data_IF_549993619915
#
_entry.id   IF_549993619915
#
_cell.length_a   1.000
_cell.length_b   1.000
_cell.length_c   1.000
_cell.angle_alpha   90.00
_cell.angle_beta   90.00
_cell.angle_gamma   90.00
#
_symmetry.space_group_name_H-M   'P 1'
#
loop_
_entity.id
_entity.type
_entity.pdbx_description
1 polymer ?
#
# COMPACT_ATOMS: atom_id res chain seq x y z
N UNK A 1 -18.15 -2.76 -8.72
CA UNK A 1 -17.61 -3.64 -9.65
C UNK A 1 -17.55 -4.94 -9.41
N UNK A 2 -18.16 -5.64 -10.56
CA UNK A 2 -18.63 -7.27 -9.74
C UNK A 2 -18.21 -8.11 -11.43
N UNK A 3 -17.96 -7.64 -12.23
CA UNK A 3 -17.38 -8.55 -13.48
C UNK A 3 -17.42 -7.40 -14.72
N UNK A 4 -16.23 -7.99 -15.69
CA UNK A 4 -15.82 -7.25 -16.89
C UNK A 4 -16.41 -7.40 -18.35
N UNK A 5 -16.81 -6.75 -19.22
CA UNK A 5 -16.89 -7.37 -20.66
C UNK A 5 -15.83 -7.62 -21.73
N UNK A 6 -14.98 -8.72 -21.77
CA UNK A 6 -14.16 -8.82 -22.18
C UNK A 6 -14.49 -9.96 -24.05
N UNK A 7 -13.69 -9.10 -24.64
CA UNK A 7 -13.36 -9.21 -26.20
C UNK A 7 -12.20 -9.72 -26.39
N UNK A 8 -11.65 -11.21 -26.40
CA UNK A 8 -10.38 -11.93 -26.59
C UNK A 8 -8.77 -11.36 -25.80
N UNK A 9 -8.34 -9.85 -26.17
CA UNK A 9 -7.38 -9.88 -25.29
C UNK A 9 -8.26 -8.32 -25.13
N UNK A 10 -8.77 -7.56 -24.91
CA UNK A 10 -9.69 -6.28 -25.16
C UNK A 10 -10.71 -6.50 -23.90
N UNK A 11 -10.71 -5.71 -23.58
CA UNK A 11 -11.53 -5.13 -22.07
C UNK A 11 -12.80 -3.73 -23.00
N UNK A 12 -13.89 -4.44 -23.03
CA UNK A 12 -14.85 -3.48 -23.59
C UNK A 12 -15.79 -2.66 -22.18
N UNK A 13 -15.55 -3.01 -21.36
CA UNK A 13 -16.14 -2.27 -19.93
C UNK A 13 -16.27 -3.12 -18.84
N UNK A 14 -16.43 -2.62 -17.91
CA UNK A 14 -16.71 -3.20 -16.19
C UNK A 14 -18.24 -3.08 -15.70
N UNK A 15 -18.79 -3.99 -15.68
CA UNK A 15 -20.14 -3.95 -14.66
C UNK A 15 -20.05 -3.87 -13.75
N UNK A 16 -20.97 -2.56 -12.61
CA UNK A 16 -21.09 -2.36 -11.82
C UNK A 16 -22.28 -2.34 -11.34
N UNK A 17 -22.64 -2.73 -10.21
CA UNK A 17 -23.32 -3.19 -8.87
C UNK A 17 -24.18 -1.62 -8.18
N UNK A 18 -25.03 -0.97 -8.53
CA UNK A 18 -25.23 0.23 -7.37
C UNK A 18 -26.69 0.20 -6.63
N UNK A 19 -26.74 0.89 -6.05
CA UNK A 19 -28.65 1.07 -5.44
C UNK A 19 -29.44 1.18 -6.59
N UNK A 20 -29.20 1.73 -7.97
CA UNK A 20 -29.78 1.85 -9.26
C UNK A 20 -29.67 0.40 -9.96
N UNK A 21 -29.15 -0.54 -9.85
CA UNK A 21 -29.11 -1.71 -10.24
C UNK A 21 -27.71 -1.86 -10.98
N UNK A 22 -27.93 -2.88 -11.55
CA UNK A 22 -26.39 -2.86 -12.76
C UNK A 22 -26.35 -2.44 -13.97
N UNK A 23 -25.23 -1.89 -14.16
CA UNK A 23 -24.88 -1.33 -15.45
C UNK A 23 -23.68 -1.58 -15.87
N UNK A 24 -23.38 -1.34 -17.13
CA UNK A 24 -21.79 -1.36 -17.93
C UNK A 24 -21.18 -0.30 -17.54
N UNK A 25 -19.98 0.48 -17.74
CA UNK A 25 -19.15 1.26 -18.44
C UNK A 25 -18.21 0.88 -19.42
N UNK A 26 -18.84 1.27 -20.43
CA UNK A 26 -17.38 0.76 -21.71
C UNK A 26 -16.50 2.24 -21.65
N UNK A 27 -15.27 1.60 -22.33
CA UNK A 27 -14.07 2.40 -22.35
C UNK A 27 -13.59 1.57 -23.49
N UNK A 28 -12.50 2.40 -23.85
CA UNK A 28 -11.30 2.02 -24.88
C UNK A 28 -10.19 1.73 -24.18
N UNK A 29 -9.60 2.36 -23.15
CA UNK A 29 -9.04 1.73 -22.00
C UNK A 29 -9.17 1.84 -20.72
N UNK A 30 -8.97 0.71 -19.98
CA UNK A 30 -9.41 0.28 -18.90
C UNK A 30 -8.11 0.67 -17.80
N UNK A 31 -7.83 1.58 -16.71
CA UNK A 31 -6.98 1.18 -15.81
C UNK A 31 -7.57 0.78 -14.38
N UNK A 32 -6.92 -0.69 -14.03
CA UNK A 32 -7.20 -1.02 -12.88
C UNK A 32 -6.61 -0.14 -11.75
N UNK A 33 -7.27 0.51 -10.75
CA UNK A 33 -7.15 1.90 -9.65
C UNK A 33 -7.41 1.15 -8.43
N UNK A 34 -8.37 -0.03 -8.38
CA UNK A 34 -8.87 -0.76 -7.29
C UNK A 34 -8.11 -1.02 -6.03
N UNK A 35 -6.83 -1.13 -6.70
CA UNK A 35 -6.17 -1.40 -5.07
C UNK A 35 -5.29 -2.67 -5.04
N UNK A 36 -6.66 -3.67 -5.44
CA UNK A 36 -6.65 -4.83 -5.10
C UNK A 36 -6.33 -5.74 -6.98
N UNK A 37 -6.57 -5.32 -7.65
CA UNK A 37 -5.69 -5.58 -9.14
C UNK A 37 -7.42 -6.22 -9.72
N UNK A 38 -8.76 -5.84 -9.00
CA UNK A 38 -10.11 -6.60 -9.13
C UNK A 38 -10.61 -6.53 -11.01
N UNK A 39 -10.34 -5.50 -11.36
CA UNK A 39 -10.72 -5.41 -12.81
C UNK A 39 -9.70 -7.25 -13.38
N UNK A 40 -8.36 -6.51 -13.44
CA UNK A 40 -7.26 -7.40 -13.83
C UNK A 40 -7.84 -9.11 -13.53
N UNK A 41 -7.99 -9.01 -12.49
CA UNK A 41 -8.27 -10.90 -12.11
C UNK A 41 -9.43 -11.14 -12.07
N UNK A 42 -10.70 -10.31 -12.01
CA UNK A 42 -11.84 -10.43 -13.06
C UNK A 42 -11.25 -11.03 -14.56
N UNK A 43 -10.64 -10.61 -15.11
CA UNK A 43 -10.58 -10.35 -16.61
C UNK A 43 -9.39 -11.59 -17.10
N UNK A 44 -9.06 -12.17 -16.04
CA UNK A 44 -8.44 -13.25 -16.30
C UNK A 44 -7.23 -13.39 -16.06
N UNK A 45 -6.73 -11.83 -16.05
CA UNK A 45 -5.14 -11.39 -15.87
C UNK A 45 -4.07 -12.92 -14.42
N UNK A 46 -2.89 -12.60 -14.96
CA UNK A 46 -2.31 -13.65 -13.82
C UNK A 46 -1.73 -13.10 -12.75
N UNK A 47 -2.00 -12.69 -11.42
CA UNK A 47 -1.38 -12.18 -10.20
C UNK A 47 -0.31 -13.01 -9.52
N UNK A 48 0.16 -12.45 -8.79
CA UNK A 48 1.27 -13.10 -7.47
C UNK A 48 0.60 -11.99 -6.31
N UNK A 49 0.74 -13.07 -5.32
CA UNK A 49 0.12 -13.03 -3.87
C UNK A 49 1.06 -13.27 -2.97
N UNK A 50 1.32 -12.44 -2.02
CA UNK A 50 1.85 -12.61 -0.90
C UNK A 50 3.39 -13.06 -0.78
N UNK A 51 4.34 -13.77 0.31
CA UNK A 51 5.61 -14.42 -0.41
C UNK A 51 5.69 -15.85 -1.01
N UNK A 52 6.44 -16.48 -1.14
CA UNK A 52 6.67 -17.62 -1.51
C UNK A 52 5.66 -18.80 -0.98
N UNK A 53 5.16 -18.94 0.22
CA UNK A 53 4.10 -19.13 0.63
C UNK A 53 2.93 -18.24 0.52
N UNK A 54 2.63 -17.80 -0.23
CA UNK A 54 1.09 -16.95 -0.39
C UNK A 54 0.80 -16.14 0.78
N UNK A 55 1.91 -15.99 1.65
CA UNK A 55 1.39 -15.33 3.26
C UNK A 55 1.57 -13.65 2.95
N UNK A 56 0.56 -12.66 2.73
CA UNK A 56 0.53 -11.58 2.68
C UNK A 56 1.21 -11.09 3.98
N UNK A 57 1.71 -9.54 3.71
CA UNK A 57 2.04 -8.48 4.80
C UNK A 57 0.88 -8.70 5.44
N UNK A 58 0.86 -8.67 7.36
CA UNK A 58 -0.07 -8.03 8.26
C UNK A 58 -0.80 -6.94 7.66
N UNK A 59 -1.89 -6.76 8.33
CA UNK A 59 -2.73 -5.42 7.69
C UNK A 59 -2.69 -4.37 9.15
N UNK A 60 -2.96 -2.99 9.42
CA UNK A 60 -2.96 -2.88 10.04
C UNK A 60 -4.52 -1.97 10.45
N UNK A 61 -4.86 -2.21 11.68
CA UNK A 61 -5.87 -1.12 11.76
C UNK A 61 -5.04 0.55 13.30
N UNK A 62 -4.78 1.24 12.22
CA UNK A 62 -4.51 2.73 12.97
C UNK A 62 -5.60 3.26 13.63
N UNK A 63 -5.12 3.68 14.20
CA UNK A 63 -7.09 4.25 15.23
C UNK A 63 -6.50 5.61 15.97
N UNK A 64 -7.33 6.18 15.63
CA UNK A 64 -7.18 8.12 16.44
C UNK A 64 -7.56 8.10 18.17
N UNK A 65 -6.57 8.90 18.48
CA UNK A 65 -6.84 8.89 20.02
C UNK A 65 -6.98 10.57 20.42
N UNK A 66 -7.17 10.97 21.58
CA UNK A 66 -7.02 12.34 22.28
C UNK A 66 -6.85 11.96 23.04
N UNK A 67 -6.18 12.93 24.29
CA UNK A 67 -5.86 13.27 25.24
C UNK A 67 -4.35 12.75 25.49
N UNK A 68 -3.39 13.18 24.20
CA UNK A 68 -1.94 13.00 24.22
C UNK A 68 -1.41 14.14 25.26
N UNK A 69 -0.54 13.97 25.94
CA UNK A 69 0.10 14.97 26.85
C UNK A 69 1.05 16.04 25.98
N UNK A 70 1.04 17.32 26.37
CA UNK A 70 1.87 18.31 25.62
C UNK A 70 3.12 18.31 25.33
N UNK A 71 3.98 17.72 26.02
CA UNK A 71 5.21 17.50 26.67
C UNK A 71 5.75 16.13 25.93
N UNK A 72 4.69 15.27 25.29
CA UNK A 72 5.20 13.96 24.65
C UNK A 72 6.23 14.13 23.75
N UNK A 73 7.55 13.76 23.55
CA UNK A 73 8.15 14.00 22.50
C UNK A 73 8.16 13.96 21.16
N UNK A 74 7.74 14.40 20.08
CA UNK A 74 7.16 14.31 18.61
C UNK A 74 8.40 13.33 18.03
N UNK A 75 8.06 12.19 17.53
CA UNK A 75 8.89 11.31 17.18
C UNK A 75 8.07 9.90 16.81
N UNK A 76 8.85 8.70 16.67
CA UNK A 76 8.75 7.45 16.51
C UNK A 76 9.51 6.74 17.32
N UNK A 77 9.73 7.56 18.64
CA UNK A 77 10.66 7.37 19.42
C UNK A 77 9.84 6.16 20.34
N UNK A 78 10.93 4.78 20.56
CA UNK A 78 10.22 3.68 21.17
C UNK A 78 10.81 3.49 22.67
N UNK A 79 10.89 5.10 23.12
CA UNK A 79 11.00 5.10 24.63
C UNK A 79 9.54 4.52 25.35
N UNK A 80 8.63 5.35 24.76
CA UNK A 80 7.18 4.79 25.71
C UNK A 80 7.08 3.36 25.70
N UNK A 81 7.62 2.40 24.84
CA UNK A 81 7.58 1.17 24.34
C UNK A 81 8.29 0.66 25.63
N UNK A 82 9.35 1.00 25.74
CA UNK A 82 10.37 0.81 26.43
C UNK A 82 10.29 0.22 27.73
N UNK A 83 9.12 1.98 28.29
CA UNK A 83 8.78 2.21 29.78
C UNK A 83 7.67 1.41 29.62
N UNK A 84 6.82 1.16 28.67
CA UNK A 84 6.15 -0.10 28.68
C UNK A 84 6.23 -1.24 29.09
N UNK A 85 7.41 -1.77 28.45
CA UNK A 85 7.74 -3.06 28.54
C UNK A 85 8.16 -3.48 30.41
N UNK A 86 8.48 -2.56 31.31
CA UNK A 86 8.94 -2.25 32.24
C UNK A 86 7.56 -2.54 33.51
N UNK A 87 6.27 -3.03 32.92
CA UNK A 87 4.93 -2.56 33.59
C UNK A 87 4.24 -3.72 33.46
N UNK A 88 4.55 -3.92 32.11
CA UNK A 88 4.17 -5.45 31.34
C UNK A 88 5.13 -6.49 30.57
N UNK A 89 5.23 -7.40 30.70
CA UNK A 89 6.56 -8.36 30.15
C UNK A 89 5.89 -8.09 28.79
N UNK A 90 6.76 -7.66 27.53
CA UNK A 90 6.91 -7.92 26.22
C UNK A 90 5.93 -9.42 25.59
N UNK A 91 6.36 -10.28 25.98
CA UNK A 91 5.87 -11.66 25.45
C UNK A 91 4.39 -11.62 25.56
N UNK A 92 3.39 -10.75 26.94
CA UNK A 92 2.23 -10.66 27.55
C UNK A 92 1.31 -9.58 26.24
N UNK A 93 2.38 -8.88 25.89
CA UNK A 93 1.88 -7.83 25.05
C UNK A 93 1.85 -8.86 23.53
N UNK A 94 2.86 -9.38 23.30
CA UNK A 94 3.26 -9.84 21.71
C UNK A 94 1.96 -11.08 21.77
N UNK A 95 1.44 -11.70 22.61
CA UNK A 95 0.35 -12.97 22.74
C UNK A 95 -0.89 -11.62 22.36
N UNK A 96 -0.99 -10.50 22.41
CA UNK A 96 -1.99 -10.33 22.20
C UNK A 96 -2.02 -9.45 21.11
N UNK A 97 -0.87 -8.41 20.62
CA UNK A 97 -0.61 -7.69 19.74
C UNK A 97 0.56 -8.15 19.11
N UNK A 98 0.73 -8.80 18.04
CA UNK A 98 2.06 -9.14 18.02
C UNK A 98 2.89 -8.62 16.51
N UNK A 99 3.60 -7.51 17.49
CA UNK A 99 4.64 -6.36 16.72
C UNK A 99 4.73 -5.29 18.09
N UNK A 100 5.99 -5.44 17.81
CA UNK A 100 6.68 -4.67 18.99
C UNK A 100 7.35 -3.08 18.86
N UNK A 101 7.22 -2.48 17.38
CA UNK A 101 7.89 -1.48 16.72
C UNK A 101 6.67 -0.44 16.81
N UNK A 102 5.47 -0.19 17.88
CA UNK A 102 4.84 0.53 17.37
C UNK A 102 4.47 2.34 17.65
N UNK A 103 3.68 2.85 16.95
CA UNK A 103 4.28 4.29 16.66
C UNK A 103 2.99 4.78 17.30
N UNK A 104 3.25 6.39 17.69
CA UNK A 104 2.45 7.19 18.29
C UNK A 104 2.61 8.52 17.51
N UNK A 105 1.84 8.37 16.24
CA UNK A 105 1.93 9.86 15.42
C UNK A 105 1.33 11.11 16.03
N UNK A 106 1.73 12.43 16.55
CA UNK A 106 1.44 13.61 17.13
C UNK A 106 0.45 14.09 15.54
N UNK A 107 -0.68 14.08 15.88
CA UNK A 107 -1.32 15.40 14.51
C UNK A 107 -1.66 16.82 15.07
N UNK A 108 -1.68 17.70 13.75
CA UNK A 108 -1.80 19.09 13.78
C UNK A 108 -2.44 19.77 15.01
N UNK A 109 -3.63 19.28 15.44
CA UNK A 109 -4.70 19.16 16.98
C UNK A 109 -3.96 18.64 17.97
N UNK A 110 -3.57 20.09 18.79
CA UNK A 110 -2.91 19.59 20.19
C UNK A 110 -3.29 18.39 20.66
N UNK A 111 -3.11 17.39 21.61
CA UNK A 111 -3.43 16.47 22.22
C UNK A 111 -4.16 15.37 21.44
N UNK A 112 -4.25 15.09 19.92
CA UNK A 112 -4.41 14.16 19.20
C UNK A 112 -3.42 13.37 18.64
N UNK A 113 -3.52 12.05 18.36
CA UNK A 113 -2.54 11.20 17.80
C UNK A 113 -3.02 10.18 16.93
N UNK A 114 -2.05 9.40 15.30
CA UNK A 114 -2.42 8.39 15.45
C UNK A 114 -1.17 7.52 15.98
N UNK A 115 -2.34 6.40 16.28
CA UNK A 115 -1.73 4.90 16.76
C UNK A 115 -1.19 3.80 15.79
N UNK A 116 0.04 3.77 15.60
CA UNK A 116 0.22 2.33 14.66
C UNK A 116 1.09 1.37 15.46
N UNK A 117 -0.26 0.23 15.96
CA UNK A 117 0.42 -0.62 16.38
C UNK A 117 0.00 -2.27 16.15
N UNK A 118 -1.46 -2.43 15.90
CA UNK A 118 -2.14 -3.07 15.67
C UNK A 118 -1.34 -4.33 14.47
N UNK A 119 -1.22 -5.91 14.19
CA UNK A 119 -1.01 -6.30 13.69
C UNK A 119 -1.71 -7.43 13.57
N UNK A 120 -2.64 -7.57 12.07
CA UNK A 120 -3.25 -8.80 11.82
C UNK A 120 -3.09 -10.03 10.77
N UNK A 121 -2.17 -10.65 11.25
CA UNK A 121 -1.52 -12.09 10.93
C UNK A 121 -2.56 -12.84 10.08
N UNK A 122 -2.28 -13.49 8.90
CA UNK A 122 -2.81 -14.81 7.96
C UNK A 122 -4.54 -14.41 7.68
N UNK A 123 -4.70 -13.14 7.15
CA UNK A 123 -6.02 -12.50 6.74
C UNK A 123 -5.43 -12.22 5.10
N UNK A 124 -6.30 -12.72 4.15
CA UNK A 124 -6.16 -12.50 3.03
C UNK A 124 -7.16 -10.94 2.38
N UNK A 125 -6.27 -9.88 2.10
CA UNK A 125 -7.10 -8.18 1.68
C UNK A 125 -8.01 -8.62 0.35
N UNK A 126 -8.34 -10.10 -0.46
CA UNK A 126 -9.11 -10.08 -1.54
C UNK A 126 -10.35 -10.91 -0.83
N UNK A 127 -10.36 -11.24 0.34
CA UNK A 127 -11.69 -12.43 0.57
C UNK A 127 -12.63 -11.62 1.71
N UNK A 128 -13.43 -11.11 1.31
CA UNK A 128 -14.68 -10.56 1.93
C UNK A 128 -14.92 -11.20 3.87
N UNK A 129 -14.76 -12.41 4.08
CA UNK A 129 -15.17 -13.31 5.51
C UNK A 129 -13.76 -13.05 5.90
N UNK A 130 -12.67 -13.23 5.06
CA UNK A 130 -11.53 -12.60 5.74
C UNK A 130 -10.92 -11.36 5.80
N UNK A 131 -11.45 -10.19 5.43
CA UNK A 131 -11.41 -8.99 5.97
C UNK A 131 -12.09 -8.32 6.64
N UNK A 132 -13.40 -8.84 6.81
CA UNK A 132 -14.08 -9.07 8.33
C UNK A 132 -13.64 -9.89 9.73
N UNK A 133 -13.20 -11.22 9.55
CA UNK A 133 -12.31 -11.53 11.11
C UNK A 133 -11.15 -10.87 11.12
N UNK A 134 -10.27 -10.19 10.17
CA UNK A 134 -9.52 -9.06 10.05
C UNK A 134 -9.69 -8.07 11.55
N UNK A 135 -11.32 -7.62 10.45
CA UNK A 135 -11.78 -5.94 11.43
C UNK A 135 -12.17 -6.43 12.30
N UNK A 136 -12.66 -7.78 13.07
CA UNK A 136 -13.11 -8.05 13.93
C UNK A 136 -11.83 -8.43 15.39
N UNK A 137 -10.50 -8.53 15.05
CA UNK A 137 -9.39 -8.83 15.21
C UNK A 137 -8.62 -7.72 15.63
N UNK A 138 -8.80 -6.92 14.55
CA UNK A 138 -7.63 -5.16 14.76
C UNK A 138 -8.57 -4.54 15.85
N UNK A 139 -10.14 -4.85 16.02
CA UNK A 139 -10.89 -4.15 16.98
C UNK A 139 -10.86 -4.86 18.23
N UNK A 140 -10.26 -5.99 18.59
CA UNK A 140 -10.24 -6.16 19.79
C UNK A 140 -8.95 -6.34 20.18
N UNK A 141 -7.63 -6.01 19.44
CA UNK A 141 -6.04 -5.66 19.91
C UNK A 141 -7.04 -3.99 20.09
N UNK A 142 -7.22 -3.12 19.75
CA UNK A 142 -7.50 -1.86 19.72
C UNK A 142 -8.20 -2.13 21.49
N UNK A 143 -9.05 -2.53 21.82
CA UNK A 143 -9.79 -2.41 22.97
C UNK A 143 -8.60 -2.88 24.18
N UNK A 144 -8.27 -4.02 23.44
CA UNK A 144 -6.77 -4.51 24.71
C UNK A 144 -5.83 -3.39 24.64
N UNK A 145 -5.60 -2.91 24.02
CA UNK A 145 -4.77 -1.23 24.03
C UNK A 145 -5.22 -0.36 25.29
N UNK A 146 -6.36 -0.21 24.61
CA UNK A 146 -6.90 1.42 25.38
C UNK A 146 -7.67 0.70 26.81
N UNK A 147 -8.26 -0.70 27.06
CA UNK A 147 -8.44 -0.89 28.59
C UNK A 147 -7.53 -1.50 29.34
N UNK A 148 -6.29 -2.34 28.82
CA UNK A 148 -5.46 -2.90 29.16
C UNK A 148 -3.89 -2.26 29.64
N UNK A 149 -3.39 -1.43 28.30
CA UNK A 149 -2.16 -1.18 28.12
C UNK A 149 -2.24 0.91 28.43
N UNK A 150 -2.71 1.50 27.55
CA UNK A 150 -2.87 2.66 28.36
C UNK A 150 -3.04 3.44 29.99
N UNK A 151 -3.85 2.93 30.48
CA UNK A 151 -4.17 3.12 31.83
C UNK A 151 -2.85 3.09 32.80
N UNK A 152 -2.09 2.12 32.36
CA UNK A 152 -0.66 1.73 32.73
C UNK A 152 0.42 2.50 32.26
N UNK A 153 0.52 3.65 31.60
CA UNK A 153 1.51 4.00 30.85
C UNK A 153 0.69 5.39 30.53
N UNK A 154 -0.34 6.06 31.27
CA UNK A 154 -0.86 7.38 31.50
C UNK A 154 0.06 8.52 31.75
N UNK A 155 0.84 8.22 32.55
CA UNK A 155 2.43 8.98 33.05
C UNK A 155 3.01 9.01 31.98
N UNK A 156 2.98 8.76 31.13
CA UNK A 156 4.09 8.60 29.88
C UNK A 156 3.04 8.94 28.61
N UNK A 157 2.30 8.63 28.32
CA UNK A 157 1.27 9.40 26.61
C UNK A 157 0.14 10.35 27.88
N UNK A 158 -0.40 10.52 28.42
CA UNK A 158 -1.50 11.05 28.71
C UNK A 158 -2.82 10.22 29.23
N UNK A 159 -4.00 10.84 29.33
CA UNK A 159 -5.31 10.00 29.27
C UNK A 159 -5.58 9.75 27.87
N UNK A 160 -5.32 8.88 27.10
CA UNK A 160 -5.95 8.54 25.60
C UNK A 160 -7.24 7.59 26.11
N UNK A 161 -7.88 8.68 25.00
CA UNK A 161 -8.85 7.50 24.43
C UNK A 161 -9.33 7.90 23.34
N UNK A 162 -9.93 6.78 22.80
CA UNK A 162 -10.38 6.49 21.48
C UNK A 162 -11.37 7.81 21.03
N UNK A 163 -10.46 8.40 19.70
CA UNK A 163 -11.38 8.97 18.93
C UNK A 163 -11.91 8.39 17.54
N UNK A 164 -11.54 7.45 16.49
CA UNK A 164 -11.66 7.18 15.48
C UNK A 164 -10.85 6.30 15.28
N UNK A 165 -12.36 5.27 14.56
CA UNK A 165 -11.51 3.89 14.00
C UNK A 165 -11.21 4.15 12.32
N UNK A 166 -10.50 3.43 11.39
CA UNK A 166 -10.62 3.95 9.97
C UNK A 166 -11.75 3.09 9.75
N UNK A 167 -12.56 3.62 8.44
CA UNK A 167 -13.33 3.14 7.68
C UNK A 167 -13.06 1.49 6.84
N UNK A 168 -11.77 1.74 6.79
CA UNK A 168 -11.20 0.41 6.09
C UNK A 168 -10.02 -0.03 6.75
N UNK A 169 -9.73 -1.21 6.89
CA UNK A 169 -8.37 -1.60 7.77
C UNK A 169 -7.35 -1.29 6.46
N UNK A 170 -5.96 -1.17 6.95
CA UNK A 170 -4.96 -1.23 6.89
C UNK A 170 -4.63 -2.41 5.94
N UNK A 171 -5.29 -2.52 4.45
CA UNK A 171 -4.37 -3.94 4.05
C UNK A 171 -3.22 -3.34 3.09
N UNK A 172 -2.04 -3.89 3.62
CA UNK A 172 -0.81 -3.85 3.11
C UNK A 172 -0.27 -4.41 1.77
N UNK A 173 -1.34 -5.38 1.67
CA UNK A 173 -0.87 -6.50 0.15
C UNK A 173 -2.00 -6.97 -0.31
N UNK A 174 -1.74 -7.16 -1.48
CA UNK A 174 -3.10 -7.85 -2.30
C UNK A 174 -2.75 -8.89 -3.74
N UNK A 175 -3.10 -8.57 -4.85
CA UNK A 175 -2.82 -8.84 -6.08
C UNK A 175 -1.58 -7.95 -6.71
N UNK A 176 -0.57 -8.14 -7.12
CA UNK A 176 0.08 -8.31 -7.95
C UNK A 176 0.16 -8.01 -9.17
N UNK A 177 -0.41 -7.73 -10.15
CA UNK A 177 -0.70 -7.72 -11.60
C UNK A 177 0.04 -8.15 -12.43
N UNK A 178 0.51 -9.23 -12.90
CA UNK A 178 1.76 -9.26 -13.94
C UNK A 178 1.41 -8.93 -15.14
N UNK A 179 2.43 -7.98 -15.50
CA UNK A 179 2.57 -7.12 -16.29
C UNK A 179 3.58 -7.36 -17.46
N UNK A 180 4.07 -6.65 -18.26
CA UNK A 180 4.91 -6.59 -19.33
C UNK A 180 6.39 -6.52 -18.58
N UNK A 181 6.85 -5.84 -18.03
CA UNK A 181 7.75 -5.94 -16.86
C UNK A 181 7.25 -5.67 -15.67
N UNK A 182 7.85 -7.08 -14.40
CA UNK A 182 8.47 -7.30 -13.15
C UNK A 182 9.13 -6.05 -12.71
N UNK A 183 8.51 -5.16 -12.02
CA UNK A 183 9.76 -4.57 -11.08
C UNK A 183 10.51 -5.33 -9.88
N UNK A 184 11.77 -5.78 -10.10
CA UNK A 184 12.50 -6.79 -9.28
C UNK A 184 13.14 -6.23 -8.09
N UNK A 185 13.80 -7.47 -7.14
CA UNK A 185 14.41 -6.72 -6.25
C UNK A 185 15.47 -6.41 -6.41
N UNK A 186 16.21 -6.85 -7.72
CA UNK A 186 17.51 -6.56 -8.61
C UNK A 186 17.74 -5.35 -8.70
N UNK A 187 16.16 -4.99 -9.36
CA UNK A 187 15.94 -3.64 -10.00
C UNK A 187 16.13 -2.59 -9.08
N UNK A 188 16.01 -2.61 -7.47
CA UNK A 188 16.29 -1.83 -6.66
C UNK A 188 17.57 -2.01 -6.28
N UNK A 189 18.36 -2.98 -6.42
CA UNK A 189 19.72 -2.91 -5.68
C UNK A 189 20.42 -2.72 -6.93
N UNK A 190 20.47 -2.66 -7.69
CA UNK A 190 20.79 -1.77 -9.19
C UNK A 190 20.54 -0.27 -9.48
N UNK A 191 19.83 0.18 -8.68
CA UNK A 191 18.88 1.62 -8.46
C UNK A 191 18.49 1.62 -10.04
N UNK A 192 17.33 0.96 -10.49
CA UNK A 192 17.75 0.74 -12.12
C UNK A 192 17.03 2.47 -12.33
N UNK A 193 17.70 2.68 -13.57
CA UNK A 193 16.67 4.01 -14.04
C UNK A 193 16.02 3.34 -15.69
N UNK A 194 15.03 3.87 -16.12
CA UNK A 194 14.04 3.38 -17.56
C UNK A 194 14.13 4.57 -18.37
N UNK A 195 14.50 4.41 -19.58
CA UNK A 195 14.16 5.46 -20.53
C UNK A 195 12.31 5.72 -20.68
N UNK A 196 11.33 4.94 -19.76
CA UNK A 196 10.46 4.45 -19.80
C UNK A 196 9.69 4.72 -18.49
N UNK A 197 10.23 5.33 -17.65
CA UNK A 197 10.13 5.80 -16.12
C UNK A 197 8.92 6.35 -16.16
N UNK A 198 8.15 6.26 -15.08
CA UNK A 198 6.51 7.08 -14.69
C UNK A 198 6.89 7.28 -13.47
N UNK A 199 7.60 6.90 -12.21
CA UNK A 199 7.71 7.09 -11.45
C UNK A 199 8.90 6.93 -10.52
N UNK A 200 9.35 7.69 -9.86
CA UNK A 200 10.92 7.38 -9.25
C UNK A 200 10.50 6.96 -7.65
N UNK A 201 11.17 5.90 -7.54
CA UNK A 201 11.19 5.15 -6.02
C UNK A 201 12.29 6.07 -5.41
N UNK A 202 11.55 6.90 -4.14
CA UNK A 202 12.41 6.82 -2.98
C UNK A 202 12.61 6.12 -1.59
N UNK A 203 10.96 5.63 -1.70
CA UNK A 203 10.98 5.22 -0.18
C UNK A 203 11.39 4.16 -0.23
N UNK A 204 12.19 3.65 1.20
CA UNK A 204 12.94 2.21 1.73
C UNK A 204 11.79 0.85 1.46
N UNK A 205 12.48 -0.14 1.21
CA UNK A 205 11.51 -1.14 1.51
C UNK A 205 11.29 -1.45 3.10
N UNK A 206 10.25 -1.43 3.14
CA UNK A 206 9.31 -1.67 4.48
C UNK A 206 8.55 -3.06 4.52
N UNK A 207 8.96 -3.73 4.86
CA UNK A 207 8.45 -5.35 5.27
C UNK A 207 8.20 -5.75 6.42
N UNK A 208 6.69 -6.08 6.66
CA UNK A 208 6.30 -6.45 7.80
C UNK A 208 6.09 -8.06 7.66
N UNK A 209 7.69 -8.73 8.66
CA UNK A 209 7.40 -9.87 7.98
C UNK A 209 6.63 -11.30 8.02
N UNK A 210 5.75 -11.75 7.35
CA UNK A 210 3.78 -12.64 7.35
C UNK A 210 4.95 -13.61 8.65
N UNK A 211 3.49 -14.03 9.71
CA UNK A 211 3.56 -14.62 10.64
C UNK A 211 4.94 -14.44 11.94
N UNK A 212 5.60 -13.25 11.72
CA UNK A 212 6.28 -12.85 12.60
C UNK A 212 6.38 -11.70 13.07
N UNK A 213 6.75 -11.10 14.29
CA UNK A 213 6.84 -9.85 14.79
C UNK A 213 7.58 -8.87 14.33
N UNK A 214 9.09 -9.11 13.17
CA UNK A 214 9.92 -8.80 12.78
C UNK A 214 9.25 -7.53 11.56
N UNK A 215 10.11 -6.83 11.72
CA UNK A 215 10.06 -5.83 10.51
C UNK A 215 11.34 -5.65 9.82
N UNK A 216 11.54 -5.59 8.25
CA UNK A 216 12.51 -5.15 7.35
C UNK A 216 12.25 -3.71 6.96
N UNK A 217 13.20 -2.85 7.42
CA UNK A 217 13.46 -1.14 6.75
C UNK A 217 14.76 -1.50 6.34
N UNK A 218 14.92 -0.76 4.51
CA UNK A 218 15.53 -0.96 3.98
C UNK A 218 15.75 -0.13 2.79
N UNK A 219 17.09 0.92 3.07
CA UNK A 219 17.37 2.10 2.67
C UNK A 219 17.75 1.88 0.97
N UNK A 220 17.57 2.81 0.08
CA UNK A 220 18.41 2.80 -1.06
C UNK A 220 18.20 4.28 -1.73
N UNK A 221 19.04 4.60 -2.66
CA UNK A 221 19.23 6.07 -3.43
C UNK A 221 17.80 5.87 -4.51
N UNK A 222 17.41 5.04 -5.25
CA UNK A 222 16.30 5.08 -5.71
C UNK A 222 16.24 4.35 -6.91
N UNK A 223 15.21 4.05 -7.50
CA UNK A 223 14.94 2.95 -8.42
C UNK A 223 13.67 3.76 -9.46
N UNK A 224 13.34 3.22 -10.43
CA UNK A 224 12.26 3.76 -11.72
C UNK A 224 11.41 2.39 -11.38
N UNK A 225 9.99 3.02 -11.72
CA UNK A 225 8.85 2.11 -11.95
C UNK A 225 8.83 2.57 -13.47
N UNK A 226 9.14 1.59 -14.46
CA UNK A 226 8.83 2.04 -16.07
C UNK A 226 7.49 1.62 -16.44
N UNK A 227 7.12 2.56 -17.17
CA UNK A 227 5.71 2.71 -18.50
C UNK A 227 4.64 1.17 -18.24
N UNK A 228 5.66 0.30 -19.04
CA UNK A 228 5.53 -0.92 -19.26
C UNK A 228 4.85 -1.93 -17.63
N UNK A 229 5.76 -1.72 -16.49
CA UNK A 229 5.12 -2.13 -15.74
C UNK A 229 3.65 -2.04 -15.26
N UNK A 230 3.13 -1.02 -15.30
CA UNK A 230 1.72 -0.91 -15.78
C UNK A 230 0.77 -1.57 -16.32
N UNK A 231 1.10 -2.20 -17.64
CA UNK A 231 0.11 -2.73 -18.68
C UNK A 231 0.10 -4.18 -18.36
N UNK A 232 -1.14 -4.53 -18.28
CA UNK A 232 -1.25 -6.11 -17.73
C UNK A 232 -1.42 -7.12 -18.94
N UNK A 233 -0.21 -8.08 -18.82
CA UNK A 233 0.13 -8.88 -19.97
C UNK A 233 -0.54 -9.91 -20.54
N UNK A 234 -1.04 -9.70 -21.68
CA UNK A 234 -1.77 -10.62 -22.42
C UNK A 234 -3.17 -9.76 -22.85
N UNK A 235 -3.28 -8.26 -22.42
CA UNK A 235 -4.31 -7.15 -22.50
C UNK A 235 -3.12 -6.57 -23.38
N UNK A 236 -4.80 -5.94 -24.59
CA UNK A 236 -4.54 -4.34 -25.37
C UNK A 236 -4.41 -3.12 -24.57
N UNK A 237 -5.62 -3.26 -23.98
CA UNK A 237 -6.28 -2.06 -23.56
C UNK A 237 -6.15 -1.86 -21.61
N UNK A 238 -5.51 -2.49 -21.30
CA UNK A 238 -5.73 -3.18 -19.52
C UNK A 238 -4.82 -2.48 -18.98
N UNK A 239 -4.51 -2.24 -18.04
CA UNK A 239 -3.45 -1.19 -17.52
C UNK A 239 -4.10 -1.25 -15.71
N UNK A 240 -2.84 -1.70 -14.75
CA UNK A 240 -2.89 -0.94 -13.56
C UNK A 240 -2.26 -0.08 -12.97
N UNK A 241 -2.53 1.01 -11.55
CA UNK A 241 -2.11 1.71 -11.29
C UNK A 241 -2.30 1.82 -9.45
N UNK A 242 -1.58 2.06 -9.06
CA UNK A 242 -1.38 2.37 -7.39
C UNK A 242 -0.47 0.94 -7.11
N UNK A 243 -0.97 0.52 -6.02
CA UNK A 243 0.01 -0.87 -5.22
C UNK A 243 -0.35 -2.17 -5.94
N UNK A 244 -1.11 -2.07 -7.04
CA UNK A 244 -1.59 -3.40 -7.46
C UNK A 244 -0.61 -3.56 -9.07
N UNK A 245 0.08 -2.69 -9.35
CA UNK A 245 0.99 -2.93 -10.53
C UNK A 245 2.15 -4.10 -10.25
N UNK A 246 2.84 -4.39 -11.46
CA UNK A 246 3.65 -5.77 -11.62
C UNK A 246 4.99 -5.07 -11.19
N UNK A 247 5.06 -5.94 -9.99
CA UNK A 247 6.60 -5.71 -9.17
C UNK A 247 6.64 -6.98 -7.85
N UNK A 248 7.48 -7.24 -8.17
CA UNK A 248 8.19 -8.49 -6.65
C UNK A 248 7.29 -8.15 -5.37
N UNK A 249 7.92 -9.10 -4.57
CA UNK A 249 6.88 -9.18 -3.07
C UNK A 249 7.65 -8.13 -2.35
N UNK A 250 9.07 -7.75 -2.92
CA UNK A 250 9.84 -7.00 -1.96
C UNK A 250 10.00 -5.67 -2.53
N UNK A 251 9.79 -5.15 -4.06
CA UNK A 251 9.74 -4.07 -4.65
C UNK A 251 8.38 -3.52 -4.28
N UNK A 252 7.30 -4.35 -4.15
CA UNK A 252 6.48 -3.61 -3.68
C UNK A 252 5.94 -3.13 -2.35
N UNK A 253 6.93 -3.74 -1.22
CA UNK A 253 7.15 -2.89 -0.01
C UNK A 253 7.76 -1.80 -0.35
N UNK A 254 8.55 -1.13 -1.14
CA UNK A 254 9.07 -0.02 -1.24
C UNK A 254 7.93 1.02 -2.20
N UNK A 255 7.28 0.41 -3.42
CA UNK A 255 6.57 1.47 -3.99
C UNK A 255 5.46 1.62 -3.70
N UNK A 256 4.43 0.68 -2.87
CA UNK A 256 3.24 0.94 -2.50
C UNK A 256 2.24 1.44 -2.10
N UNK A 257 3.35 2.97 -0.96
CA UNK A 257 3.25 3.91 -0.52
C UNK A 257 1.90 5.00 -0.75
N UNK A 258 1.24 6.01 -0.53
CA UNK A 258 0.68 6.69 -1.21
C UNK A 258 1.03 7.80 -1.71
N UNK A 259 2.28 8.38 -2.00
CA UNK A 259 3.13 9.16 -2.67
C UNK A 259 3.61 8.95 -4.31
N UNK A 260 4.05 7.31 -3.79
CA UNK A 260 4.30 6.86 -5.29
C UNK A 260 3.03 6.20 -6.54
N UNK A 261 1.85 5.97 -5.71
CA UNK A 261 0.36 5.51 -5.84
C UNK A 261 -0.03 6.46 -6.63
N UNK A 262 0.02 7.87 -6.12
CA UNK A 262 -0.29 9.30 -6.83
C UNK A 262 0.32 9.53 -8.47
N UNK A 263 1.49 9.28 -8.04
CA UNK A 263 2.65 9.27 -9.60
C UNK A 263 2.17 8.34 -10.47
N UNK A 264 1.82 7.36 -10.08
CA UNK A 264 2.08 5.72 -10.76
C UNK A 264 0.46 6.00 -11.77
N UNK A 265 -0.79 6.90 -10.74
CA UNK A 265 -2.07 7.03 -11.33
C UNK A 265 -1.83 8.07 -12.44
N UNK A 266 -1.47 9.14 -12.06
CA UNK A 266 -1.35 10.32 -12.77
C UNK A 266 -0.39 9.90 -14.59
N UNK A 267 0.45 8.93 -14.25
CA UNK A 267 1.60 8.36 -15.35
C UNK A 267 0.31 7.64 -16.39
N UNK A 268 -0.67 6.48 -15.50
CA UNK A 268 -1.64 6.07 -15.98
C UNK A 268 -2.27 6.43 -16.93
N UNK A 269 -2.87 7.71 -16.41
CA UNK A 269 -3.97 8.78 -17.23
C UNK A 269 -3.76 9.35 -18.12
N UNK A 270 -2.63 10.07 -17.67
CA UNK A 270 -1.33 10.26 -19.56
C UNK A 270 -1.29 9.39 -20.41
N UNK A 271 -0.95 8.27 -19.96
CA UNK A 271 -0.92 7.18 -20.96
C UNK A 271 -1.85 6.94 -21.98
N UNK A 272 -3.19 6.69 -21.02
CA UNK A 272 -4.41 6.89 -21.74
C UNK A 272 -4.99 7.64 -22.68
N UNK A 273 -4.66 8.81 -22.17
CA UNK A 273 -5.73 9.75 -22.54
C UNK A 273 -4.62 10.04 -23.71
N UNK A 274 -3.38 10.14 -23.85
CA UNK A 274 -2.64 10.27 -25.51
C UNK A 274 -2.70 9.03 -26.15
N UNK A 275 -2.92 7.67 -25.89
CA UNK A 275 -3.21 7.28 -27.04
C UNK A 275 -4.63 6.95 -27.53
N UNK A 276 -5.43 7.56 -26.66
CA UNK A 276 -6.63 7.40 -26.97
C UNK A 276 -7.22 8.72 -28.30
N UNK A 277 -6.37 10.17 -27.78
CA UNK A 277 -5.80 11.03 -28.74
C UNK A 277 -5.09 10.85 -29.85
N UNK A 278 -4.35 10.38 -29.80
CA UNK A 278 -3.16 10.00 -31.00
C UNK A 278 -3.75 8.72 -32.05
N UNK A 279 -5.44 8.08 -31.38
CA UNK A 279 -5.75 7.10 -32.24
C UNK A 279 -4.70 5.96 -32.11
N UNK A 280 -3.98 5.70 -31.68
CA UNK A 280 -3.05 4.53 -31.06
C UNK A 280 -3.32 3.47 -30.33
N UNK A 281 -3.57 2.51 -30.45
CA UNK A 281 -2.85 1.35 -29.45
C UNK A 281 -2.13 1.51 -28.25
N UNK A 282 -2.27 1.07 -27.01
CA UNK A 282 -2.09 1.83 -25.99
C UNK A 282 -0.47 1.46 -25.69
N UNK A 283 -0.37 0.38 -26.31
CA UNK A 283 1.22 -0.11 -26.17
C UNK A 283 2.00 0.60 -27.46
N UNK A 284 1.47 1.11 -28.70
CA UNK A 284 2.19 1.60 -29.64
C UNK A 284 2.35 2.59 -29.29
N UNK A 285 1.58 3.66 -29.05
CA UNK A 285 1.42 4.84 -28.52
C UNK A 285 2.93 5.06 -26.79
N UNK A 286 3.05 4.33 -26.43
CA UNK A 286 3.57 4.00 -25.51
C UNK A 286 5.43 3.58 -25.70
N UNK A 287 5.26 2.56 -26.71
CA UNK A 287 6.57 2.43 -27.69
C UNK A 287 7.39 4.05 -28.35
N UNK A 288 6.23 4.98 -28.40
CA UNK A 288 6.98 6.05 -29.38
C UNK A 288 6.83 7.42 -28.19
N UNK A 289 6.32 7.23 -27.13
CA UNK A 289 6.24 8.70 -26.30
C UNK A 289 7.35 7.97 -25.34
N UNK A 290 8.61 7.47 -25.13
CA UNK A 290 9.03 7.41 -24.72
C UNK A 290 9.68 8.98 -23.84
N UNK A 291 9.37 9.04 -22.64
CA UNK A 291 10.26 9.82 -21.48
C UNK A 291 11.91 10.08 -21.22
N UNK A 292 12.51 10.18 -22.60
CA UNK A 292 13.85 10.60 -21.77
C UNK A 292 13.97 11.07 -20.98
N UNK A 293 14.72 10.85 -19.81
CA UNK A 293 14.59 11.32 -18.14
C UNK A 293 15.40 12.66 -18.17
N UNK A 294 14.47 13.58 -17.42
CA UNK A 294 15.30 14.90 -17.41
C UNK A 294 16.44 14.25 -15.99
N UNK A 295 17.59 14.21 -16.77
CA UNK A 295 18.47 14.42 -15.53
C UNK A 295 18.81 15.95 -14.83
N UNK A 296 18.31 16.07 -14.32
CA UNK A 296 18.19 17.28 -13.13
C UNK A 296 18.68 16.35 -11.89
N UNK A 297 20.54 16.67 -11.96
CA UNK A 297 20.80 17.21 -10.61
C UNK A 297 20.91 18.28 -10.48
N UNK A 298 20.31 18.24 -9.02
CA UNK A 298 20.21 19.57 -7.65
C UNK A 298 20.13 18.81 -6.87
N UNK A 299 21.61 18.38 -6.31
CA UNK A 299 22.09 18.30 -5.44
C UNK A 299 22.42 19.78 -4.46
N UNK A 300 21.07 20.17 -4.30
CA UNK A 300 21.14 21.58 -3.33
C UNK A 300 21.64 20.91 -1.65
N UNK A 301 22.41 20.67 -1.55
CA UNK A 301 22.99 20.51 -0.31
C UNK A 301 21.91 21.67 0.84
N UNK A 302 21.12 21.03 1.74
CA UNK A 302 20.65 20.92 3.14
C UNK A 302 21.80 20.78 4.38
N UNK A 303 23.12 21.45 4.79
CA UNK A 303 23.24 21.27 5.93
C UNK A 303 22.89 21.98 6.62
N UNK A 304 23.08 21.45 8.20
CA UNK A 304 22.38 21.82 9.84
C UNK A 304 21.27 20.97 10.02
#
# INVERSE_FOLDING_TARGET
MIDVIREGERISGVIVASKSGLFAILADVVIDCTGDGDIAALAGAEYAFGDSANCAQPMTMMFRVGGLRHDHPAGWSAEWYDTLKKRIPEQKLLEQIPYNCPAVIPLPRPGEAMIQWTHIHRHSGIDADSLTAATLEGRRQVCFILDMVFPKIRDVLGDLYLLELPAVLGVRETRRIIGDYTVSSEDIRNERRFPDAVCHVRNGIDIHTPGSVEQEIVHHAGFDIPLRSLFVKGFDNLMTAGRCISGSFRAHAAYRVTGNCLKIGESAGNAAAGAITAGLPLRKWAAQNKSVPETTHNNRERGK
#
